data_IF_485096587698
#
_entry.id   IF_485096587698
#
_cell.length_a   1.000
_cell.length_b   1.000
_cell.length_c   1.000
_cell.angle_alpha   90.00
_cell.angle_beta   90.00
_cell.angle_gamma   90.00
#
_symmetry.space_group_name_H-M   'P 1'
#
loop_
_entity.id
_entity.type
_entity.pdbx_description
1 polymer ?
#
# COMPACT_ATOMS: atom_id res chain seq x y z
N UNK A 1 -11.54 3.31 -6.25
CA UNK A 1 -10.74 1.61 -6.54
C UNK A 1 -9.30 1.61 -6.06
N UNK A 2 -8.65 1.04 -4.40
CA UNK A 2 -7.42 1.15 -4.19
C UNK A 2 -6.98 0.06 -4.77
N UNK A 3 -5.67 0.20 -5.60
CA UNK A 3 -5.09 -0.71 -5.67
C UNK A 3 -3.57 -0.91 -5.12
N UNK A 4 -2.93 -2.13 -4.70
CA UNK A 4 -1.98 -3.05 -4.03
C UNK A 4 -0.39 -2.94 -5.20
N UNK A 5 0.30 -2.51 -4.47
CA UNK A 5 1.72 -3.35 -5.24
C UNK A 5 2.43 -3.69 -3.89
N UNK A 6 2.96 -4.63 -4.14
CA UNK A 6 4.25 -5.28 -3.25
C UNK A 6 5.23 -5.09 -3.93
N UNK A 7 6.49 -4.24 -3.00
CA UNK A 7 7.95 -4.79 -3.12
C UNK A 7 8.62 -5.21 -2.15
N UNK A 8 9.20 -6.19 -2.62
CA UNK A 8 9.91 -6.74 -1.36
C UNK A 8 11.13 -6.56 -0.70
N UNK A 9 11.80 -6.77 0.42
CA UNK A 9 13.02 -6.46 0.56
C UNK A 9 14.24 -6.27 -0.41
N UNK A 10 14.16 -7.12 -1.15
CA UNK A 10 14.80 -7.19 -2.48
C UNK A 10 14.87 -5.85 -3.48
N UNK A 11 14.13 -5.07 -3.13
CA UNK A 11 13.18 -3.77 -4.38
C UNK A 11 12.23 -4.22 -5.78
N UNK A 12 12.15 -5.67 -5.53
CA UNK A 12 11.43 -6.38 -6.67
C UNK A 12 10.15 -6.20 -6.51
N UNK A 13 9.71 -5.42 -7.42
CA UNK A 13 7.92 -5.55 -7.35
C UNK A 13 7.22 -6.62 -7.75
N UNK A 14 5.95 -6.41 -7.35
CA UNK A 14 5.28 -7.49 -7.49
C UNK A 14 3.76 -7.29 -8.79
N UNK A 15 3.07 -7.95 -8.96
CA UNK A 15 1.68 -6.95 -9.77
C UNK A 15 1.08 -6.41 -9.07
N UNK A 16 0.73 -5.48 -9.62
CA UNK A 16 -0.45 -4.63 -8.72
C UNK A 16 -1.84 -5.62 -8.62
N UNK A 17 -2.44 -5.54 -7.45
CA UNK A 17 -3.60 -6.04 -7.37
C UNK A 17 -4.90 -4.97 -6.50
N UNK A 18 -5.79 -5.70 -6.79
CA UNK A 18 -7.05 -4.76 -6.32
C UNK A 18 -7.41 -5.70 -4.93
N UNK A 19 -7.17 -4.14 -3.93
CA UNK A 19 -7.15 -4.67 -2.50
C UNK A 19 -8.61 -5.00 -1.86
N UNK A 20 -9.59 -3.85 -2.85
CA UNK A 20 -11.36 -4.35 -1.98
C UNK A 20 -11.65 -3.05 -1.23
N UNK A 21 -10.70 -2.44 -1.00
CA UNK A 21 -11.19 -1.20 -0.37
C UNK A 21 -11.71 0.13 -0.89
N UNK A 22 -12.41 0.92 -0.73
CA UNK A 22 -13.17 2.14 -1.21
C UNK A 22 -12.46 3.29 -1.59
N UNK A 23 -11.50 3.67 -0.13
CA UNK A 23 -10.67 4.78 0.12
C UNK A 23 -9.59 4.66 0.45
N UNK A 24 -8.72 5.18 0.59
CA UNK A 24 -6.75 5.04 0.82
C UNK A 24 -7.17 5.28 2.58
N UNK A 25 -7.97 5.93 3.39
CA UNK A 25 -8.10 6.14 4.56
C UNK A 25 -8.61 4.46 5.12
N UNK A 26 -9.43 3.74 4.56
CA UNK A 26 -10.25 2.37 4.87
C UNK A 26 -8.62 1.40 4.79
N UNK A 27 -8.42 1.25 4.01
CA UNK A 27 -6.95 0.41 3.16
C UNK A 27 -5.85 0.97 4.78
N UNK A 28 -5.81 2.14 4.31
CA UNK A 28 -5.04 2.38 5.81
C UNK A 28 -5.05 1.63 7.39
N UNK A 29 -5.92 1.78 7.54
CA UNK A 29 -6.69 1.46 8.81
C UNK A 29 -6.71 -0.04 9.08
N UNK A 30 -7.04 -0.50 8.01
CA UNK A 30 -6.79 -1.98 7.80
C UNK A 30 -5.51 -2.58 7.58
N UNK A 31 -4.75 -1.94 7.27
CA UNK A 31 -3.67 -2.41 7.29
C UNK A 31 -2.59 -2.15 7.87
N UNK A 32 -2.65 -1.39 8.70
CA UNK A 32 -1.46 -0.70 9.95
C UNK A 32 -1.32 -1.64 10.52
N UNK A 33 -1.77 -2.53 11.06
CA UNK A 33 -1.33 -3.69 11.79
C UNK A 33 0.03 -4.38 11.69
N UNK A 34 -0.05 -4.90 10.25
CA UNK A 34 0.66 -5.43 9.16
C UNK A 34 2.07 -4.94 9.07
N UNK A 35 1.47 -3.30 8.70
CA UNK A 35 2.19 -2.40 7.74
C UNK A 35 2.26 -1.32 8.64
N UNK A 36 2.95 -0.44 9.51
CA UNK A 36 3.04 -0.14 10.39
C UNK A 36 3.72 1.57 10.65
N UNK A 37 4.60 1.14 9.27
CA UNK A 37 5.38 2.46 8.80
C UNK A 37 4.95 3.01 7.50
N UNK A 38 4.32 4.23 7.73
CA UNK A 38 4.24 5.12 6.19
C UNK A 38 5.21 5.89 6.18
N UNK A 39 5.59 5.46 5.05
CA UNK A 39 7.25 5.98 4.19
C UNK A 39 6.86 7.06 3.48
N UNK A 40 5.64 6.78 2.79
CA UNK A 40 5.19 8.28 2.16
C UNK A 40 3.86 8.25 1.89
N UNK A 41 3.20 9.12 1.51
CA UNK A 41 1.56 9.85 1.50
C UNK A 41 1.61 10.57 0.30
N UNK A 42 1.14 10.91 -0.26
CA UNK A 42 0.50 11.80 -1.27
C UNK A 42 -1.33 11.47 -1.30
N UNK A 43 -1.78 12.57 -1.99
CA UNK A 43 -3.45 12.59 -2.23
C UNK A 43 -3.54 11.20 -2.73
N UNK A 44 -3.53 10.53 -3.99
CA UNK A 44 -3.70 9.52 -4.82
C UNK A 44 -2.93 8.47 -4.11
N UNK A 45 -1.87 8.42 -3.56
CA UNK A 45 -1.13 7.09 -3.24
C UNK A 45 -0.53 7.51 -1.78
N UNK A 46 -0.18 5.85 -1.16
CA UNK A 46 0.40 5.38 0.33
C UNK A 46 1.12 4.52 -0.15
N UNK A 47 2.36 4.75 0.47
CA UNK A 47 3.52 3.65 0.64
C UNK A 47 3.85 3.50 2.27
N UNK A 48 3.59 2.09 2.78
CA UNK A 48 3.56 1.77 3.85
C UNK A 48 4.77 0.15 3.64
N UNK A 49 5.44 0.35 4.93
CA UNK A 49 6.51 -0.75 5.10
C UNK A 49 6.35 -1.53 6.21
N UNK A 50 6.87 -2.81 6.18
CA UNK A 50 6.99 -3.57 7.81
C UNK A 50 8.28 -3.32 8.07
N UNK A 51 8.33 -4.20 8.81
CA UNK A 51 10.09 -4.26 9.81
C UNK A 51 10.73 -5.12 9.07
N UNK A 52 10.38 -5.87 7.77
CA UNK A 52 11.14 -6.36 7.31
C UNK A 52 11.93 -5.91 6.15
N UNK A 53 11.24 -4.62 5.74
CA UNK A 53 11.63 -3.84 4.72
C UNK A 53 11.09 -3.90 3.28
N UNK A 54 9.90 -4.60 3.66
CA UNK A 54 9.01 -4.63 2.41
C UNK A 54 8.09 -3.64 2.42
N UNK A 55 8.14 -3.59 1.38
CA UNK A 55 7.02 -2.06 0.93
C UNK A 55 5.73 -2.33 0.33
N UNK A 56 4.35 -1.56 0.58
CA UNK A 56 3.49 -1.64 -0.04
C UNK A 56 2.58 -0.44 -0.34
N UNK A 57 2.80 -0.15 -1.82
CA UNK A 57 2.13 0.89 -2.55
C UNK A 57 0.33 0.70 -2.64
N UNK A 58 -0.17 1.54 -2.47
CA UNK A 58 -1.35 1.75 -2.26
C UNK A 58 -1.33 3.20 -3.43
N UNK A 59 -2.70 3.04 -4.60
CA UNK A 59 -2.59 3.99 -5.31
C UNK A 59 -4.25 3.60 -5.55
N UNK A 60 -4.87 5.04 -5.73
CA UNK A 60 -6.52 5.26 -5.91
C UNK A 60 -6.26 5.08 -7.33
N UNK A 61 -6.98 4.31 -8.05
CA UNK A 61 -7.13 4.04 -9.70
C UNK A 61 -8.55 4.55 -10.02
N UNK A 62 -8.72 5.84 -10.93
CA UNK A 62 -9.79 6.52 -11.15
C UNK A 62 -10.23 4.81 -12.21
N UNK A 63 -11.95 5.09 -12.23
CA UNK A 63 -12.39 3.82 -13.00
C UNK A 63 -12.95 4.76 -13.93
#
# INVERSE_FOLDING_TARGET
MITGKLVDAAGKPRKPFITGYATMNEAYLALQESWPVVTDRNNNSMTLADQQGCRLILQECKA
#
